data_IF_041660639246
#
_entry.id   IF_041660639246
#
_cell.length_a   1.000
_cell.length_b   1.000
_cell.length_c   1.000
_cell.angle_alpha   90.00
_cell.angle_beta   90.00
_cell.angle_gamma   90.00
#
_symmetry.space_group_name_H-M   'P 1'
#
loop_
_entity.id
_entity.type
_entity.pdbx_description
1 polymer ?
#
# COMPACT_ATOMS: atom_id res chain seq x y z
N UNK A 1 1.84 -3.88 -9.66
CA UNK A 1 2.28 -2.43 -10.04
C UNK A 1 0.96 -1.27 -10.95
N UNK A 2 -0.31 -1.56 -10.29
CA UNK A 2 -1.44 -0.94 -10.86
C UNK A 2 -1.43 -0.06 -10.19
N UNK A 3 -0.73 0.54 -9.18
CA UNK A 3 -0.54 2.15 -9.37
C UNK A 3 0.24 2.81 -10.24
N UNK A 4 1.24 2.01 -10.59
CA UNK A 4 1.92 2.79 -11.54
C UNK A 4 1.35 3.66 -13.21
N UNK A 5 0.52 2.33 -14.01
CA UNK A 5 -0.78 3.50 -14.92
C UNK A 5 -1.66 4.59 -14.70
N UNK A 6 -2.49 4.68 -13.38
CA UNK A 6 -3.05 5.20 -12.81
C UNK A 6 -2.26 6.88 -12.23
N UNK A 7 -1.25 6.46 -11.70
CA UNK A 7 -0.38 7.53 -10.46
C UNK A 7 0.44 8.37 -11.17
N UNK A 8 1.35 7.71 -12.44
CA UNK A 8 2.67 8.67 -12.77
C UNK A 8 3.01 8.29 -14.29
N UNK A 9 1.75 9.17 -14.90
CA UNK A 9 2.12 9.15 -16.47
C UNK A 9 2.69 10.50 -16.64
N UNK A 10 2.96 11.26 -15.18
CA UNK A 10 4.15 12.67 -15.47
C UNK A 10 5.50 12.21 -16.48
N UNK A 11 6.17 13.36 -17.25
CA UNK A 11 7.45 13.27 -17.82
C UNK A 11 8.28 12.72 -16.66
N UNK A 12 9.15 12.32 -16.80
CA UNK A 12 11.00 12.27 -16.27
C UNK A 12 11.22 13.75 -16.08
N UNK A 13 10.35 14.56 -17.15
CA UNK A 13 10.78 16.07 -16.54
C UNK A 13 10.31 16.62 -15.32
N UNK A 14 9.04 16.09 -14.97
CA UNK A 14 8.64 16.56 -13.95
C UNK A 14 9.59 15.90 -11.84
N UNK A 15 11.43 15.18 -12.44
CA UNK A 15 11.55 15.53 -11.42
C UNK A 15 13.29 15.59 -11.71
N UNK A 16 13.83 15.89 -10.47
CA UNK A 16 15.46 16.44 -10.65
C UNK A 16 16.03 15.64 -9.51
N UNK A 17 17.28 14.94 -9.63
CA UNK A 17 17.96 14.62 -9.01
C UNK A 17 19.07 15.20 -8.34
N UNK A 18 18.69 15.12 -7.11
CA UNK A 18 19.61 16.76 -6.25
C UNK A 18 20.49 15.35 -5.72
N UNK A 19 21.75 15.79 -5.64
CA UNK A 19 22.54 15.33 -4.19
C UNK A 19 23.25 16.08 -3.57
N UNK A 20 23.18 16.13 -2.38
CA UNK A 20 23.81 16.97 -1.56
C UNK A 20 24.91 16.39 -0.23
N UNK A 21 26.09 17.02 0.24
CA UNK A 21 26.72 16.82 1.05
C UNK A 21 26.03 16.38 2.18
N UNK A 22 26.01 15.52 3.11
CA UNK A 22 25.62 15.25 4.56
C UNK A 22 26.66 15.91 5.47
N UNK A 23 26.30 17.12 6.18
CA UNK A 23 26.92 17.34 7.28
C UNK A 23 26.92 16.14 8.23
N UNK A 24 27.91 16.59 9.31
CA UNK A 24 28.41 15.82 10.12
C UNK A 24 27.11 15.90 11.19
N UNK A 25 26.68 14.72 11.77
CA UNK A 25 25.74 14.30 12.93
C UNK A 25 25.93 15.49 14.00
N UNK A 26 24.49 16.02 14.88
CA UNK A 26 24.30 16.23 15.55
C UNK A 26 24.21 15.61 16.87
N UNK A 27 24.18 16.16 18.21
CA UNK A 27 23.47 15.61 19.39
C UNK A 27 22.53 14.98 18.76
N UNK A 28 21.80 13.39 19.33
CA UNK A 28 20.23 13.24 18.90
C UNK A 28 19.89 12.87 17.64
N UNK A 29 21.20 12.88 16.35
CA UNK A 29 20.87 13.00 15.52
C UNK A 29 20.85 11.45 14.73
N UNK A 30 20.81 10.66 13.75
CA UNK A 30 21.27 9.39 13.29
C UNK A 30 21.07 9.68 11.21
N UNK A 31 21.53 9.24 10.91
CA UNK A 31 21.71 8.60 9.64
C UNK A 31 21.23 6.99 8.74
N UNK A 32 20.22 7.32 8.20
CA UNK A 32 19.60 5.63 7.79
C UNK A 32 19.95 6.04 6.49
N UNK A 33 20.61 4.42 6.00
CA UNK A 33 20.93 4.04 4.41
C UNK A 33 19.31 3.46 3.81
N UNK A 34 18.61 3.98 2.90
CA UNK A 34 18.03 3.73 2.54
C UNK A 34 17.61 2.04 1.53
N UNK A 35 17.21 1.34 1.83
CA UNK A 35 16.81 -0.30 1.29
C UNK A 35 15.97 -0.42 0.37
N UNK A 36 14.80 0.64 0.81
CA UNK A 36 13.23 0.33 0.00
C UNK A 36 12.74 1.65 0.37
N UNK A 37 12.01 1.92 -0.72
CA UNK A 37 11.11 3.33 -0.93
C UNK A 37 9.47 2.61 -1.26
N UNK A 38 8.78 2.73 -0.56
CA UNK A 38 7.40 2.70 -0.90
C UNK A 38 7.00 3.74 -1.82
N UNK A 39 5.96 3.08 -2.95
CA UNK A 39 5.92 3.91 -3.88
C UNK A 39 4.26 3.68 -4.18
N UNK A 40 3.62 4.82 -3.52
CA UNK A 40 1.99 4.57 -3.26
C UNK A 40 1.31 5.49 -4.26
N UNK A 41 -0.02 5.05 -3.95
CA UNK A 41 -1.00 6.00 -5.32
C UNK A 41 -1.15 7.26 -4.13
N UNK A 42 -1.26 7.32 -3.17
CA UNK A 42 -1.55 8.85 -2.36
C UNK A 42 -0.48 10.15 -3.00
N UNK A 43 0.83 9.08 -3.22
CA UNK A 43 1.80 10.21 -3.71
C UNK A 43 1.27 11.62 -5.20
N UNK A 44 0.46 10.84 -6.07
CA UNK A 44 0.13 11.80 -6.93
C UNK A 44 -0.68 12.73 -6.23
N UNK A 45 -1.75 12.37 -5.65
CA UNK A 45 -2.34 13.50 -4.96
C UNK A 45 -1.75 14.68 -4.46
N UNK A 46 -0.06 14.80 -3.84
CA UNK A 46 0.16 15.33 -3.04
C UNK A 46 1.33 16.05 -4.28
N UNK A 47 0.99 16.02 -5.61
CA UNK A 47 1.45 16.46 -6.52
C UNK A 47 0.35 17.77 -7.14
N UNK A 48 -0.54 17.57 -6.46
CA UNK A 48 -1.75 18.95 -7.01
C UNK A 48 -1.82 19.59 -6.24
N UNK A 49 -1.80 20.76 -6.26
CA UNK A 49 -2.24 22.25 -5.54
C UNK A 49 -3.87 22.32 -5.37
N UNK A 50 -3.99 21.38 -4.27
CA UNK A 50 -5.78 21.91 -4.32
C UNK A 50 -5.65 21.01 -2.78
N UNK A 51 -7.34 21.80 -2.30
CA UNK A 51 -7.43 20.79 -1.06
C UNK A 51 -7.80 19.44 -0.94
N UNK A 52 -7.34 18.85 -0.40
CA UNK A 52 -6.43 17.32 0.09
C UNK A 52 -6.51 17.08 1.72
N UNK A 53 -6.52 15.74 2.38
CA UNK A 53 -6.19 15.54 4.05
C UNK A 53 -4.68 16.34 3.96
N UNK A 54 -4.25 16.13 3.21
CA UNK A 54 -2.50 16.66 3.90
C UNK A 54 -1.90 17.52 2.52
N UNK A 55 -1.63 18.28 3.03
CA UNK A 55 -0.73 19.20 2.35
C UNK A 55 0.29 19.25 0.93
N UNK A 56 -0.12 20.08 0.01
CA UNK A 56 0.86 19.27 -1.31
C UNK A 56 2.67 19.70 -1.08
N UNK A 57 3.03 18.67 -1.94
CA UNK A 57 4.60 18.75 -2.10
C UNK A 57 5.00 20.17 -2.87
N UNK A 58 5.52 20.82 -2.41
CA UNK A 58 6.33 22.04 -3.52
C UNK A 58 7.05 22.31 -4.19
N UNK A 59 7.05 22.40 -5.37
CA UNK A 59 8.26 22.72 -6.25
C UNK A 59 9.74 22.80 -5.46
N UNK A 60 10.51 22.02 -5.60
CA UNK A 60 11.83 21.67 -4.88
C UNK A 60 12.05 20.94 -3.64
N UNK A 61 10.99 20.72 -3.40
CA UNK A 61 11.08 19.54 -1.98
C UNK A 61 10.82 18.57 -2.35
N UNK A 62 11.96 17.72 -1.28
CA UNK A 62 11.69 16.18 -1.53
C UNK A 62 10.16 15.50 -1.23
N UNK A 63 10.26 14.35 -2.72
CA UNK A 63 8.98 13.77 -2.92
C UNK A 63 9.00 12.92 -1.38
N UNK A 64 7.25 13.09 -0.94
CA UNK A 64 6.49 12.14 0.57
C UNK A 64 7.10 11.02 -0.06
N UNK A 65 7.63 9.96 1.07
CA UNK A 65 6.97 8.44 1.21
C UNK A 65 7.66 7.94 2.06
N UNK A 66 7.52 6.69 2.70
CA UNK A 66 7.89 6.05 3.67
C UNK A 66 9.05 5.20 2.48
N UNK A 67 10.36 4.59 4.12
CA UNK A 67 11.24 3.92 3.16
C UNK A 67 11.63 2.72 4.91
N UNK A 68 11.89 2.17 4.41
CA UNK A 68 12.88 0.71 5.32
C UNK A 68 14.18 1.14 4.63
N UNK A 69 15.65 1.46 5.63
CA UNK A 69 16.82 1.12 5.99
C UNK A 69 17.22 0.93 7.59
N UNK A 70 18.51 0.86 7.02
CA UNK A 70 19.56 0.85 8.32
C UNK A 70 19.85 2.38 9.05
N UNK A 71 20.25 2.29 10.35
CA UNK A 71 21.07 2.88 10.91
C UNK A 71 22.39 2.90 10.13
N UNK A 72 23.27 4.11 9.67
CA UNK A 72 24.57 3.73 9.57
C UNK A 72 25.69 4.54 9.54
N UNK A 73 24.90 5.70 10.85
CA UNK A 73 25.67 6.39 11.57
C UNK A 73 24.71 6.79 13.32
N UNK A 74 25.56 7.03 14.14
CA UNK A 74 24.48 7.85 15.32
C UNK A 74 25.00 8.11 16.40
N UNK A 75 24.52 9.41 16.68
CA UNK A 75 24.44 10.01 17.53
C UNK A 75 23.41 10.18 18.89
N UNK A 76 22.57 9.08 18.91
CA UNK A 76 21.20 9.15 19.76
C UNK A 76 21.56 7.88 20.63
N UNK A 77 20.59 8.02 21.71
CA UNK A 77 20.94 7.30 22.97
C UNK A 77 19.53 6.16 22.49
N UNK A 78 18.84 6.26 21.75
CA UNK A 78 17.94 5.42 21.14
C UNK A 78 17.73 4.64 20.03
N UNK A 79 18.90 5.00 19.65
CA UNK A 79 19.17 3.84 17.81
C UNK A 79 20.76 3.71 17.83
N UNK A 80 21.01 2.52 17.58
CA UNK A 80 22.06 2.04 17.08
C UNK A 80 22.59 1.96 15.72
N UNK A 81 23.90 2.09 15.35
CA UNK A 81 24.17 1.23 13.85
C UNK A 81 23.78 0.09 14.23
N UNK A 82 23.39 -0.58 12.91
CA UNK A 82 22.64 -1.44 12.55
C UNK A 82 21.36 -1.66 12.41
N UNK A 83 20.72 -1.02 13.22
CA UNK A 83 18.91 -1.09 13.99
C UNK A 83 18.41 -0.86 12.46
N UNK A 84 17.01 -1.92 11.83
CA UNK A 84 16.35 -1.65 10.89
C UNK A 84 15.46 -0.49 11.39
N UNK A 85 14.98 0.28 10.88
CA UNK A 85 14.09 1.64 10.89
C UNK A 85 13.11 1.53 9.76
N UNK A 86 12.03 1.53 10.12
CA UNK A 86 11.06 2.75 8.87
C UNK A 86 11.22 4.19 9.33
N UNK A 87 10.83 4.99 7.88
CA UNK A 87 10.88 6.40 8.29
C UNK A 87 10.41 7.14 7.26
N UNK A 88 9.56 8.02 7.59
CA UNK A 88 8.48 8.79 6.56
C UNK A 88 8.96 10.15 6.24
N UNK A 89 9.99 10.48 5.98
CA UNK A 89 11.19 11.40 5.10
C UNK A 89 11.27 11.71 3.46
N UNK A 90 10.22 11.02 2.85
CA UNK A 90 10.39 11.38 1.75
C UNK A 90 11.28 10.59 0.54
N UNK A 91 11.97 10.29 -0.68
CA UNK A 91 12.71 10.12 -1.58
C UNK A 91 13.75 10.19 -1.54
N UNK A 92 14.48 9.90 -0.92
CA UNK A 92 16.08 9.78 -0.43
C UNK A 92 17.06 8.58 -0.43
N UNK A 93 18.20 8.69 -0.71
CA UNK A 93 19.37 7.13 -0.47
C UNK A 93 19.35 7.26 0.99
N UNK A 94 19.74 8.36 1.60
CA UNK A 94 20.15 8.67 3.28
C UNK A 94 19.59 9.75 3.59
N UNK A 95 18.99 9.79 4.89
CA UNK A 95 18.43 10.28 5.53
C UNK A 95 18.60 10.37 7.27
N UNK A 96 19.22 11.74 7.25
CA UNK A 96 19.64 12.54 8.58
C UNK A 96 18.54 12.60 9.26
N UNK A 97 18.14 12.40 9.98
CA UNK A 97 17.09 12.78 10.98
C UNK A 97 17.67 12.98 12.40
N UNK A 98 16.33 13.60 13.17
CA UNK A 98 16.40 13.50 14.96
C UNK A 98 15.93 12.10 15.25
N UNK A 99 16.50 11.87 16.31
CA UNK A 99 15.61 10.61 17.27
C UNK A 99 14.57 10.67 17.66
N UNK A 100 14.23 11.48 18.08
CA UNK A 100 13.04 12.38 18.35
C UNK A 100 11.76 12.71 16.97
N UNK A 101 11.87 12.04 15.84
CA UNK A 101 10.71 12.03 14.77
C UNK A 101 10.25 11.19 15.21
N UNK A 102 8.60 11.30 15.05
CA UNK A 102 7.49 10.41 15.40
C UNK A 102 7.51 9.27 14.15
N UNK A 103 7.83 9.90 13.08
CA UNK A 103 7.83 8.78 11.73
C UNK A 103 8.62 7.54 11.84
N UNK A 104 10.25 7.84 12.41
CA UNK A 104 11.19 6.60 13.07
C UNK A 104 10.53 5.55 14.04
N UNK A 105 10.27 4.49 13.31
CA UNK A 105 9.95 3.15 13.78
C UNK A 105 11.04 2.18 14.16
N UNK A 106 11.29 1.98 14.98
CA UNK A 106 12.55 0.72 14.98
C UNK A 106 11.75 -0.95 14.68
N UNK A 107 12.04 -1.14 13.88
CA UNK A 107 11.91 -2.94 13.28
C UNK A 107 12.35 -3.96 14.27
N UNK A 108 11.09 -4.64 15.02
CA UNK A 108 11.53 -5.65 15.43
C UNK A 108 12.53 -6.51 14.92
N UNK A 109 13.53 -7.15 15.57
CA UNK A 109 14.26 -8.77 15.02
C UNK A 109 13.46 -9.75 14.16
N UNK A 110 13.81 -9.73 12.92
CA UNK A 110 13.21 -10.81 12.49
C UNK A 110 14.02 -11.06 11.38
N UNK A 111 13.76 -12.62 10.61
CA UNK A 111 14.06 -13.08 9.61
C UNK A 111 13.59 -12.49 8.19
N UNK A 112 12.61 -11.64 8.09
CA UNK A 112 11.47 -11.34 6.97
C UNK A 112 12.54 -10.14 6.58
N UNK A 113 12.12 -10.07 5.35
CA UNK A 113 12.53 -9.29 4.07
C UNK A 113 12.11 -7.92 4.69
N UNK A 114 13.33 -6.90 4.79
CA UNK A 114 12.89 -5.58 5.15
C UNK A 114 11.84 -4.74 4.34
N UNK A 115 11.61 -5.00 3.04
CA UNK A 115 9.95 -4.48 2.39
C UNK A 115 9.35 -5.28 2.69
N UNK A 116 9.02 -6.17 3.31
CA UNK A 116 7.70 -6.54 3.90
C UNK A 116 7.33 -5.19 5.22
N UNK A 117 7.83 -4.46 5.64
CA UNK A 117 7.42 -3.46 6.69
C UNK A 117 6.95 -2.09 5.84
N UNK A 118 7.17 -2.13 4.99
CA UNK A 118 6.26 -1.10 3.96
C UNK A 118 5.59 -1.76 3.15
N UNK A 119 4.93 -3.20 3.06
CA UNK A 119 4.14 -4.16 2.37
C UNK A 119 2.86 -4.14 3.45
N UNK A 120 3.14 -5.75 3.66
CA UNK A 120 2.60 -6.38 4.74
C UNK A 120 1.98 -6.30 6.21
N UNK A 121 3.22 -5.74 6.23
CA UNK A 121 3.54 -5.22 7.87
C UNK A 121 3.16 -3.57 7.75
N UNK A 122 3.30 -3.34 6.82
CA UNK A 122 3.79 -1.52 6.39
C UNK A 122 2.11 -1.10 6.20
N UNK A 123 2.26 0.43 5.99
CA UNK A 123 0.86 0.89 5.74
C UNK A 123 -0.45 0.24 4.80
N UNK A 124 -0.09 -0.13 3.87
CA UNK A 124 -0.80 -1.33 3.03
C UNK A 124 -1.37 -2.56 3.90
N UNK A 125 -1.01 -3.37 4.40
CA UNK A 125 -1.15 -4.06 5.53
C UNK A 125 -1.73 -3.53 6.78
N UNK A 126 -1.42 -2.50 7.35
CA UNK A 126 -2.55 -2.08 8.23
C UNK A 126 -3.37 -1.30 7.25
N UNK A 127 -3.78 -0.85 6.69
CA UNK A 127 -4.95 -0.35 5.68
C UNK A 127 -5.94 -1.95 5.64
N UNK A 128 -5.37 -3.10 5.37
CA UNK A 128 -6.33 -4.10 4.74
C UNK A 128 -6.72 -4.53 6.05
N UNK A 129 -5.85 -4.63 7.13
CA UNK A 129 -6.30 -5.28 8.49
C UNK A 129 -7.12 -4.45 9.22
N UNK A 130 -6.86 -2.90 9.43
CA UNK A 130 -8.24 -1.76 10.11
C UNK A 130 -9.41 -2.37 9.73
N UNK A 131 -9.21 -2.11 8.12
CA UNK A 131 -10.62 -2.01 6.90
C UNK A 131 -11.31 -3.12 6.52
N UNK A 132 -10.35 -3.99 7.29
CA UNK A 132 -11.21 -5.38 6.95
C UNK A 132 -11.80 -5.57 8.70
N UNK A 133 -11.23 -5.79 9.42
CA UNK A 133 -11.58 -6.15 11.05
C UNK A 133 -12.45 -5.10 11.43
N UNK A 134 -12.60 -4.03 11.43
CA UNK A 134 -13.12 -2.81 12.18
C UNK A 134 -13.93 -2.39 11.21
N UNK A 135 -13.95 -1.87 10.27
CA UNK A 135 -14.92 -1.71 9.25
C UNK A 135 -16.06 -3.07 9.06
N UNK A 136 -15.15 -3.70 8.02
CA UNK A 136 -15.89 -4.69 7.35
C UNK A 136 -16.32 -5.76 7.90
N UNK A 137 -15.88 -6.09 9.22
CA UNK A 137 -16.36 -7.74 10.17
C UNK A 137 -16.46 -8.87 9.76
N UNK A 138 -16.05 -9.73 8.76
CA UNK A 138 -16.58 -10.67 8.06
C UNK A 138 -16.56 -11.67 9.45
N UNK A 139 -17.63 -12.69 8.21
CA UNK A 139 -17.83 -13.67 9.28
C UNK A 139 -17.70 -14.80 8.21
N UNK A 140 -17.69 -16.40 8.77
CA UNK A 140 -17.24 -17.11 8.34
C UNK A 140 -18.37 -17.70 7.25
N UNK A 141 -18.33 -17.62 5.45
CA UNK A 141 -19.61 -18.13 4.49
C UNK A 141 -19.78 -16.92 4.29
N UNK A 142 -19.54 -15.72 4.52
CA UNK A 142 -20.14 -14.42 4.12
C UNK A 142 -19.32 -14.31 2.57
N UNK A 143 -19.65 -13.58 1.68
CA UNK A 143 -19.11 -13.35 0.00
C UNK A 143 -18.71 -11.78 0.43
N UNK A 144 -17.10 -11.66 -0.14
CA UNK A 144 -15.97 -10.61 0.01
C UNK A 144 -15.62 -10.23 -1.25
N UNK A 145 -16.39 -9.34 -1.77
CA UNK A 145 -15.03 -8.55 -3.42
C UNK A 145 -14.26 -7.62 -2.74
N UNK A 146 -13.39 -8.02 -3.46
CA UNK A 146 -12.15 -6.80 -3.55
C UNK A 146 -11.61 -6.22 -4.62
N UNK A 147 -11.82 -4.57 -4.98
CA UNK A 147 -11.42 -4.46 -6.21
C UNK A 147 -9.69 -4.18 -5.95
N UNK A 148 -9.15 -3.98 -6.87
CA UNK A 148 -7.83 -3.95 -6.92
C UNK A 148 -6.84 -5.15 -6.07
N UNK A 149 -7.71 -6.60 -6.62
CA UNK A 149 -6.96 -7.24 -5.76
C UNK A 149 -5.69 -7.90 -5.73
N UNK A 150 -4.84 -7.76 -7.18
CA UNK A 150 -3.58 -7.89 -7.21
C UNK A 150 -2.52 -6.46 -6.42
N UNK A 151 -3.29 -5.64 -5.90
CA UNK A 151 -2.26 -3.97 -5.29
C UNK A 151 -1.75 -4.97 -3.93
N UNK A 152 -1.57 -3.96 -3.34
CA UNK A 152 -0.44 -3.64 -2.05
C UNK A 152 -1.56 -3.77 -0.88
N UNK A 153 -2.82 -3.09 -0.97
CA UNK A 153 -4.04 -3.47 0.13
C UNK A 153 -4.87 -4.93 -0.22
N UNK A 154 -4.93 -4.73 -1.25
CA UNK A 154 -6.29 -5.98 -2.02
C UNK A 154 -6.04 -7.47 -1.47
N UNK A 155 -4.72 -7.42 -2.13
CA UNK A 155 -4.04 -9.27 -1.58
C UNK A 155 -3.82 -9.04 -0.72
N UNK A 156 -3.79 -8.41 0.39
CA UNK A 156 -3.56 -8.75 2.00
C UNK A 156 -5.38 -8.73 1.89
N UNK A 157 -5.76 -7.78 2.05
CA UNK A 157 -7.56 -8.09 2.32
C UNK A 157 -8.12 -9.58 2.16
N UNK A 158 -7.93 -9.96 0.85
CA UNK A 158 -8.04 -10.98 0.12
C UNK A 158 -7.72 -13.01 1.20
N UNK A 159 -6.48 -12.52 1.29
CA UNK A 159 -5.95 -13.49 2.19
C UNK A 159 -6.72 -13.39 3.20
N UNK A 160 -6.81 -12.54 4.05
CA UNK A 160 -7.26 -12.29 5.34
C UNK A 160 -8.78 -13.04 5.26
N UNK A 161 -9.57 -12.57 4.37
CA UNK A 161 -10.64 -12.49 4.28
C UNK A 161 -10.97 -14.50 4.02
N UNK A 162 -10.12 -14.94 3.36
CA UNK A 162 -10.05 -17.06 3.20
C UNK A 162 -9.48 -17.12 4.60
N UNK A 163 -8.57 -16.46 5.34
CA UNK A 163 -8.27 -17.04 6.70
C UNK A 163 -9.16 -16.69 7.38
N UNK A 164 -10.07 -16.04 7.28
CA UNK A 164 -11.68 -15.62 8.20
C UNK A 164 -12.41 -16.37 7.54
N UNK A 165 -12.57 -17.27 6.78
CA UNK A 165 -13.54 -18.14 6.52
C UNK A 165 -14.47 -17.83 5.28
N UNK A 166 -14.08 -16.37 4.14
CA UNK A 166 -15.17 -15.73 3.81
C UNK A 166 -14.57 -16.96 2.34
N UNK A 167 -15.50 -16.29 1.36
CA UNK A 167 -15.71 -16.48 0.06
C UNK A 167 -15.44 -15.31 -0.53
N UNK A 168 -13.77 -15.58 -1.36
CA UNK A 168 -13.58 -14.31 -1.63
C UNK A 168 -13.49 -14.17 -2.83
N UNK A 169 -13.69 -12.74 -3.54
CA UNK A 169 -13.73 -12.76 -5.14
C UNK A 169 -12.86 -11.37 -5.10
N UNK A 170 -11.96 -11.43 -5.94
CA UNK A 170 -11.02 -10.56 -6.49
C UNK A 170 -11.70 -10.11 -8.22
N UNK A 171 -11.58 -8.37 -8.21
CA UNK A 171 -11.74 -8.15 -9.19
C UNK A 171 -9.93 -7.01 -9.84
N UNK A 172 -9.49 -7.27 -10.52
CA UNK A 172 -7.91 -7.61 -11.50
C UNK A 172 -8.10 -7.10 -12.90
N UNK A 173 -7.19 -6.24 -13.31
CA UNK A 173 -6.78 -5.84 -14.85
C UNK A 173 -5.82 -6.73 -15.74
N UNK A 174 -6.53 -7.50 -16.24
CA UNK A 174 -5.54 -8.62 -17.11
C UNK A 174 -5.53 -9.59 -17.04
N UNK A 175 -5.01 -10.75 -17.66
CA UNK A 175 -5.07 -12.36 -17.61
C UNK A 175 -4.36 -12.60 -16.07
N UNK A 176 -2.77 -12.09 -16.47
CA UNK A 176 -1.99 -12.50 -15.51
C UNK A 176 -1.70 -11.93 -14.23
N UNK A 177 -2.82 -10.79 -14.03
CA UNK A 177 -2.86 -10.10 -12.55
C UNK A 177 -4.15 -11.18 -12.01
N UNK A 178 -5.11 -11.37 -12.64
CA UNK A 178 -6.17 -12.50 -12.22
C UNK A 178 -5.36 -14.46 -12.05
N UNK A 179 -5.41 -14.30 -12.96
CA UNK A 179 -4.77 -16.02 -12.89
C UNK A 179 -3.91 -15.68 -11.57
N UNK A 180 -2.62 -15.20 -11.32
CA UNK A 180 -2.13 -14.89 -10.04
C UNK A 180 -2.82 -14.17 -8.64
N UNK A 181 -3.83 -13.30 -8.28
CA UNK A 181 -5.00 -13.78 -7.71
C UNK A 181 -5.57 -14.53 -7.36
N UNK A 182 -6.01 -15.54 -8.47
CA UNK A 182 -6.68 -17.06 -7.92
C UNK A 182 -5.94 -18.21 -7.71
N UNK A 183 -4.33 -18.33 -8.41
CA UNK A 183 -4.00 -19.42 -8.20
C UNK A 183 -2.96 -19.06 -7.00
N UNK A 184 -2.08 -17.76 -7.06
CA UNK A 184 -0.51 -17.87 -5.98
C UNK A 184 -1.59 -16.95 -4.57
N UNK A 185 -2.96 -16.02 -4.88
CA UNK A 185 -3.09 -15.71 -3.39
C UNK A 185 -4.42 -16.29 -3.23
N UNK A 186 -4.72 -17.01 -3.59
CA UNK A 186 -6.03 -17.93 -2.79
C UNK A 186 -7.43 -17.71 -2.87
N UNK A 187 -7.52 -16.58 -3.74
CA UNK A 187 -9.13 -16.33 -4.05
C UNK A 187 -9.71 -17.55 -4.45
N UNK A 188 -11.07 -17.43 -3.94
CA UNK A 188 -11.80 -18.32 -4.71
C UNK A 188 -12.13 -17.84 -6.51
N UNK A 189 -12.27 -16.72 -6.95
CA UNK A 189 -12.13 -16.50 -8.21
C UNK A 189 -11.81 -15.05 -8.57
N UNK A 190 -11.50 -14.44 -10.03
CA UNK A 190 -10.60 -12.83 -9.69
C UNK A 190 -11.28 -13.10 -11.26
N UNK A 191 -12.53 -11.05 -11.34
CA UNK A 191 -12.99 -11.29 -12.59
C UNK A 191 -11.42 -10.15 -13.27
N UNK A 192 -11.79 -10.39 -14.38
CA UNK A 192 -10.46 -9.62 -15.26
C UNK A 192 -11.69 -8.32 -16.26
N UNK A 193 -11.45 -7.15 -14.81
CA UNK A 193 -12.76 -5.82 -15.35
C UNK A 193 -12.24 -5.76 -17.51
N UNK A 194 -10.89 -5.92 -17.70
CA UNK A 194 -10.55 -5.51 -19.03
C UNK A 194 -11.41 -6.58 -20.14
N UNK A 195 -11.26 -7.67 -19.94
CA UNK A 195 -11.98 -8.30 -20.61
C UNK A 195 -12.98 -8.83 -20.41
N UNK A 196 -13.57 -9.10 -19.35
CA UNK A 196 -15.12 -9.94 -19.02
C UNK A 196 -15.73 -8.52 -18.37
N UNK A 197 -17.27 -8.37 -18.70
CA UNK A 197 -18.49 -7.84 -18.15
C UNK A 197 -18.37 -8.07 -16.54
N UNK A 198 -17.95 -6.93 -15.86
CA UNK A 198 -17.62 -7.16 -14.16
C UNK A 198 -18.93 -7.46 -13.52
N UNK A 199 -20.37 -7.40 -13.80
CA UNK A 199 -21.65 -6.80 -13.46
C UNK A 199 -22.30 -8.34 -13.93
N UNK A 200 -21.70 -9.19 -14.71
CA UNK A 200 -22.15 -10.17 -15.34
C UNK A 200 -21.40 -11.66 -14.72
N UNK A 201 -20.14 -11.52 -14.34
CA UNK A 201 -19.50 -11.90 -13.27
C UNK A 201 -19.76 -11.84 -12.22
N UNK A 202 -19.97 -10.92 -11.45
CA UNK A 202 -20.53 -10.80 -10.22
C UNK A 202 -21.76 -11.44 -10.13
N UNK A 203 -22.65 -11.67 -10.73
CA UNK A 203 -23.87 -12.27 -11.08
C UNK A 203 -23.62 -13.56 -11.09
N UNK A 204 -23.11 -14.68 -11.76
CA UNK A 204 -21.92 -15.47 -11.58
C UNK A 204 -21.59 -16.45 -10.20
N UNK A 205 -20.56 -15.82 -9.46
CA UNK A 205 -19.88 -15.90 -8.67
C UNK A 205 -20.32 -15.35 -7.42
N UNK A 206 -21.30 -14.61 -7.21
CA UNK A 206 -21.84 -13.80 -5.89
C UNK A 206 -23.33 -14.38 -5.81
N UNK A 207 -23.73 -15.69 -6.74
CA UNK A 207 -25.63 -15.97 -6.64
C UNK A 207 -26.19 -15.73 -5.44
N UNK A 208 -25.32 -15.73 -4.27
CA UNK A 208 -25.62 -15.24 -2.86
C UNK A 208 -26.03 -13.57 -2.94
N UNK A 209 -25.53 -12.58 -3.20
CA UNK A 209 -24.86 -11.34 -3.04
C UNK A 209 -23.84 -11.34 -2.75
N UNK A 210 -23.33 -9.70 -2.12
CA UNK A 210 -22.21 -9.55 -1.68
C UNK A 210 -22.32 -9.32 -0.23
N UNK A 211 -21.90 -9.76 0.86
CA UNK A 211 -21.70 -9.12 1.97
C UNK A 211 -20.40 -7.93 2.24
N UNK A 212 -19.68 -8.19 2.13
CA UNK A 212 -18.58 -7.00 1.90
C UNK A 212 -17.71 -6.61 0.99
N UNK A 213 -18.00 -5.79 0.28
CA UNK A 213 -16.99 -4.69 -0.36
C UNK A 213 -15.83 -3.94 0.04
N UNK A 214 -14.85 -4.41 -0.26
CA UNK A 214 -13.81 -3.56 0.25
C UNK A 214 -13.08 -3.25 -1.55
N UNK A 215 -13.57 -1.44 -0.98
CA UNK A 215 -13.48 -0.42 -2.45
C UNK A 215 -11.67 0.62 -2.27
N UNK A 216 -11.28 -0.17 -3.45
CA UNK A 216 -9.63 0.48 -3.51
C UNK A 216 -9.89 1.37 -5.31
N UNK A 217 -10.76 1.18 -5.75
CA UNK A 217 -10.92 1.79 -7.32
C UNK A 217 -11.80 3.01 -7.42
N UNK A 218 -13.11 3.06 -7.19
CA UNK A 218 -14.09 3.81 -7.51
C UNK A 218 -14.42 3.75 -8.69
N UNK A 219 -15.29 4.21 -9.42
CA UNK A 219 -16.04 4.27 -10.57
C UNK A 219 -16.88 2.91 -11.06
N UNK A 220 -16.93 2.88 -12.48
CA UNK A 220 -17.75 1.62 -12.93
C UNK A 220 -17.76 0.49 -12.37
N UNK A 221 -16.63 -0.12 -11.45
CA UNK A 221 -16.56 -0.97 -10.92
C UNK A 221 -17.39 -1.03 -9.67
N UNK A 222 -17.15 0.03 -8.61
CA UNK A 222 -18.54 0.26 -7.61
C UNK A 222 -19.80 0.19 -7.85
N UNK A 223 -19.69 0.89 -9.03
CA UNK A 223 -21.26 1.01 -9.52
C UNK A 223 -22.01 -0.22 -9.80
N UNK A 224 -20.99 -1.84 -10.50
CA UNK A 224 -21.31 -2.48 -10.54
C UNK A 224 -21.66 -3.58 -9.24
N UNK A 225 -20.87 -3.37 -8.55
CA UNK A 225 -20.32 -4.18 -7.52
C UNK A 225 -21.96 -3.63 -6.54
N UNK A 226 -21.93 -2.34 -6.40
CA UNK A 226 -22.92 -1.78 -5.88
C UNK A 226 -24.35 -2.72 -5.78
N UNK A 227 -24.95 -2.78 -7.07
CA UNK A 227 -26.02 -3.42 -7.44
C UNK A 227 -26.43 -4.96 -6.74
N UNK A 228 -25.34 -5.94 -6.81
CA UNK A 228 -25.38 -6.71 -6.01
C UNK A 228 -25.30 -7.25 -4.48
N UNK A 229 -24.98 -5.71 -3.57
CA UNK A 229 -25.04 -5.65 -2.26
C UNK A 229 -26.08 -6.46 -1.59
N UNK A 230 -25.67 -7.37 -0.61
CA UNK A 230 -27.08 -7.57 0.58
C UNK A 230 -27.15 -6.73 1.53
N UNK A 231 -28.66 -6.81 1.93
CA UNK A 231 -28.67 -5.46 2.99
C UNK A 231 -28.83 -5.41 3.84
#
# INVERSE_FOLDING_TARGET
>A
LVGSEMCIRDSDSCWVLETENITDLKNNEILIEAEYLSIDPYMRGRMNAGLSYAAPVNLGDVMVGESVGRVVESKSKNYNVGDLVTVHQGWQTYIKAKDSDPTIIKVPESNLPSSVFLGTLGMPGRTAYFGLNHVGKPKAGETLVVSAASGAVGSVVGQLGKLMGCKVIGIAGGQEKSQYVANELGFDQCIDYKNENVADKLQEYCSNGIDIYFENVGGDITRSVAKHLNK
#
